data_IF_893314794454
#
_entry.id   IF_893314794454
#
_cell.length_a   1.000
_cell.length_b   1.000
_cell.length_c   1.000
_cell.angle_alpha   90.00
_cell.angle_beta   90.00
_cell.angle_gamma   90.00
#
_symmetry.space_group_name_H-M   'P 1'
#
loop_
_entity.id
_entity.type
_entity.pdbx_description
1 polymer ?
#
# COMPACT_ATOMS: atom_id res chain seq x y z
N UNK A 1 -37.16 11.02 7.58
CA UNK A 1 -35.94 10.55 8.24
C UNK A 1 -35.17 11.15 9.09
N UNK A 2 -34.70 10.50 10.48
CA UNK A 2 -34.63 11.42 11.38
C UNK A 2 -32.69 11.46 10.86
N UNK A 3 -31.97 12.06 10.74
CA UNK A 3 -30.36 12.17 10.50
C UNK A 3 -29.83 12.06 11.39
N UNK A 4 -30.38 11.69 12.44
CA UNK A 4 -29.50 11.59 13.86
C UNK A 4 -29.11 9.96 14.22
N UNK A 5 -29.36 9.44 13.14
CA UNK A 5 -28.57 7.76 13.23
C UNK A 5 -27.36 7.77 12.57
N UNK A 6 -26.58 8.73 11.87
CA UNK A 6 -25.70 7.84 10.95
C UNK A 6 -24.24 7.56 11.89
N UNK A 7 -23.84 6.65 10.98
CA UNK A 7 -22.22 5.58 11.90
C UNK A 7 -21.45 6.88 11.87
N UNK A 8 -20.53 7.22 11.86
CA UNK A 8 -19.42 8.22 11.89
C UNK A 8 -18.19 7.35 12.31
N UNK A 9 -18.25 7.06 10.68
CA UNK A 9 -16.59 6.45 10.53
C UNK A 9 -15.69 7.92 10.97
N UNK A 10 -14.33 7.28 11.78
CA UNK A 10 -13.60 8.30 12.43
C UNK A 10 -12.35 8.32 11.76
N UNK A 11 -11.79 7.24 10.88
CA UNK A 11 -10.52 6.89 10.34
C UNK A 11 -10.55 5.73 9.45
N UNK A 12 -9.51 5.45 8.76
CA UNK A 12 -9.14 4.04 8.18
C UNK A 12 -8.00 3.06 8.78
N UNK A 13 -8.55 2.01 9.17
CA UNK A 13 -7.63 1.50 10.53
C UNK A 13 -6.64 0.83 9.52
N UNK A 14 -7.04 -0.32 8.89
CA UNK A 14 -6.03 -0.47 7.70
C UNK A 14 -6.81 -1.41 6.54
N UNK A 15 -5.58 -1.71 5.57
CA UNK A 15 -6.25 -2.71 4.75
C UNK A 15 -5.52 -4.43 4.64
N UNK A 16 -6.00 -4.92 4.49
CA UNK A 16 -5.33 -6.43 4.41
C UNK A 16 -5.78 -6.97 3.17
N UNK A 17 -4.48 -7.27 3.04
CA UNK A 17 -3.83 -8.19 0.98
C UNK A 17 -3.63 -9.65 1.59
N UNK A 18 -3.79 -10.48 0.55
CA UNK A 18 -3.58 -12.16 0.60
C UNK A 18 -2.72 -11.63 -0.80
N UNK A 19 -1.32 -11.68 -0.03
CA UNK A 19 0.30 -12.42 -1.28
C UNK A 19 0.40 -13.57 -1.33
N UNK A 20 1.63 -13.83 -2.19
CA UNK A 20 2.19 -14.94 -2.42
C UNK A 20 3.21 -15.51 -2.06
N UNK A 21 4.02 -13.97 -1.59
CA UNK A 21 5.51 -14.63 -0.86
C UNK A 21 5.75 -13.20 0.53
N UNK A 22 6.04 -13.69 1.66
CA UNK A 22 5.75 -12.87 2.60
C UNK A 22 7.28 -12.17 2.70
N UNK A 23 8.22 -12.80 2.11
CA UNK A 23 9.72 -12.37 1.82
C UNK A 23 9.94 -11.41 0.80
N UNK A 24 9.13 -11.46 -0.51
CA UNK A 24 8.89 -10.52 -1.40
C UNK A 24 7.86 -9.39 -0.96
N UNK A 25 6.93 -9.33 -0.30
CA UNK A 25 6.04 -8.18 0.55
C UNK A 25 7.08 -7.95 1.28
N UNK A 26 7.43 -8.27 1.83
CA UNK A 26 8.99 -7.61 3.31
C UNK A 26 10.21 -6.75 2.18
N UNK A 27 10.29 -7.14 1.17
CA UNK A 27 11.57 -6.12 0.23
C UNK A 27 10.82 -5.26 0.13
N UNK A 28 9.33 -5.05 -0.63
CA UNK A 28 8.52 -4.12 -0.83
C UNK A 28 8.07 -3.32 0.02
N UNK A 29 7.49 -3.73 1.13
CA UNK A 29 6.90 -2.98 1.51
C UNK A 29 7.53 -1.84 2.88
N UNK A 30 8.72 -3.02 3.76
CA UNK A 30 9.73 -2.50 4.57
C UNK A 30 10.55 -1.94 3.64
N UNK A 31 11.40 -2.25 2.88
CA UNK A 31 12.96 -2.09 2.16
C UNK A 31 12.77 -1.09 1.08
N UNK A 32 11.50 -1.12 0.09
CA UNK A 32 12.02 -0.12 -1.03
C UNK A 32 10.50 0.99 -0.42
N UNK A 33 9.74 0.84 0.03
CA UNK A 33 8.73 1.72 0.40
C UNK A 33 9.27 2.86 1.82
N UNK A 34 9.64 1.46 2.80
CA UNK A 34 10.39 1.95 3.79
C UNK A 34 8.98 1.86 4.57
N UNK A 35 8.39 1.49 5.01
CA UNK A 35 6.74 1.41 6.10
C UNK A 35 7.76 0.13 7.18
N UNK A 36 7.07 0.86 8.67
CA UNK A 36 7.55 0.06 9.39
C UNK A 36 6.73 -1.32 9.75
N UNK A 37 7.82 -2.92 9.64
CA UNK A 37 7.26 -3.93 9.81
C UNK A 37 7.25 -4.00 11.85
N UNK A 38 5.92 -3.99 12.13
CA UNK A 38 5.62 -3.81 13.62
C UNK A 38 5.28 -4.92 14.12
N UNK A 39 5.14 -6.12 13.58
CA UNK A 39 5.39 -7.64 13.80
C UNK A 39 4.57 -8.78 12.89
N UNK A 40 4.62 -9.64 13.50
CA UNK A 40 3.90 -10.85 12.98
C UNK A 40 2.80 -11.04 13.28
N UNK A 41 1.82 -12.42 12.61
CA UNK A 41 0.71 -13.08 13.43
C UNK A 41 0.35 -14.54 12.41
N UNK A 42 -0.43 -15.25 13.13
CA UNK A 42 -0.45 -16.47 12.97
C UNK A 42 0.64 -17.64 12.68
N UNK A 43 1.10 -17.61 13.78
CA UNK A 43 2.48 -18.62 13.73
C UNK A 43 3.09 -17.86 12.32
N UNK A 44 3.40 -16.58 11.49
CA UNK A 44 4.26 -15.48 11.05
C UNK A 44 4.01 -15.77 9.40
N UNK A 45 2.39 -16.30 9.19
CA UNK A 45 1.66 -16.27 8.28
C UNK A 45 1.25 -14.58 7.87
N UNK A 46 1.54 -14.25 8.72
CA UNK A 46 1.19 -12.50 8.43
C UNK A 46 2.39 -11.56 9.11
N UNK A 47 2.09 -10.60 7.98
CA UNK A 47 3.62 -9.63 8.78
C UNK A 47 2.40 -8.04 8.62
N UNK A 48 3.05 -7.34 9.27
CA UNK A 48 2.13 -5.90 9.73
C UNK A 48 2.89 -4.44 9.59
N UNK A 49 2.73 -4.37 8.43
CA UNK A 49 3.47 -2.48 8.40
C UNK A 49 2.96 -1.34 8.67
N UNK A 50 3.79 -0.55 9.36
CA UNK A 50 2.90 0.80 9.82
C UNK A 50 3.66 1.89 8.88
N UNK A 51 2.80 3.06 8.79
CA UNK A 51 3.65 4.65 8.08
C UNK A 51 3.77 5.27 9.46
N UNK A 52 3.65 4.37 10.65
CA UNK A 52 4.20 5.31 12.25
C UNK A 52 2.95 6.36 12.41
N UNK A 53 1.49 6.09 11.72
CA UNK A 53 0.52 6.52 13.10
C UNK A 53 -0.21 5.74 13.69
N UNK A 54 -0.49 4.91 13.27
CA UNK A 54 -1.18 3.68 13.46
C UNK A 54 -0.15 2.24 13.40
N UNK A 55 -0.49 1.65 14.64
CA UNK A 55 -0.07 0.02 14.81
C UNK A 55 0.59 -0.77 13.77
N UNK A 56 -0.63 -0.57 12.81
CA UNK A 56 -0.30 -0.79 11.42
C UNK A 56 -1.16 -0.53 10.32
N UNK A 57 -1.11 -0.50 9.43
CA UNK A 57 -1.69 0.54 8.21
C UNK A 57 -2.27 -0.63 6.67
N UNK A 58 -0.98 -1.61 6.76
CA UNK A 58 -1.01 -2.74 6.03
C UNK A 58 -0.82 -3.75 6.53
N UNK A 59 -1.82 -5.00 6.49
CA UNK A 59 -1.34 -6.41 7.03
C UNK A 59 -1.32 -7.20 5.30
N UNK A 60 -0.58 -8.25 5.78
CA UNK A 60 -0.18 -8.98 4.44
C UNK A 60 -0.49 -10.68 4.89
N UNK A 61 -1.24 -11.16 4.43
CA UNK A 61 -1.66 -12.60 4.90
C UNK A 61 -0.97 -13.84 4.09
N UNK A 62 -0.02 -15.15 3.99
CA UNK A 62 -0.12 -15.60 2.98
C UNK A 62 -1.34 -16.32 2.17
N UNK A 63 -1.46 -16.17 1.10
CA UNK A 63 -2.62 -16.76 0.50
C UNK A 63 -2.55 -18.23 0.71
N UNK A 64 -4.16 -19.00 1.09
CA UNK A 64 -4.36 -20.32 1.23
C UNK A 64 -4.66 -21.22 -0.13
N UNK A 65 -4.78 -19.94 -1.33
CA UNK A 65 -5.45 -20.62 -2.83
C UNK A 65 -4.16 -20.65 -3.76
N UNK A 66 -3.99 -21.60 -4.65
CA UNK A 66 -2.92 -20.91 -5.26
C UNK A 66 -3.52 -20.88 -6.60
N UNK A 67 -2.70 -20.02 -7.91
CA UNK A 67 -3.70 -19.90 -9.02
C UNK A 67 -4.38 -17.98 -9.69
N UNK A 68 -4.67 -18.04 -8.46
CA UNK A 68 -5.21 -16.34 -8.90
C UNK A 68 -4.34 -14.94 -9.17
N UNK A 69 -4.30 -14.54 -10.22
CA UNK A 69 -2.59 -13.86 -10.54
C UNK A 69 -3.88 -12.04 -10.54
N UNK A 70 -3.20 -11.00 -10.24
CA UNK A 70 -4.08 -9.78 -9.98
C UNK A 70 -5.49 -9.94 -11.21
N UNK A 71 -6.05 -9.52 -10.04
CA UNK A 71 -7.27 -9.21 -10.26
C UNK A 71 -7.87 -8.70 -11.86
N UNK A 72 -8.19 -8.61 -12.48
CA UNK A 72 -8.68 -8.40 -14.32
C UNK A 72 -8.75 -6.73 -14.08
N UNK A 73 -8.54 -5.79 -15.00
CA UNK A 73 -8.95 -4.47 -14.78
C UNK A 73 -10.74 -4.63 -14.78
N UNK A 74 -11.61 -3.25 -14.10
CA UNK A 74 -12.83 -2.93 -14.62
C UNK A 74 -14.07 -3.96 -13.99
N UNK A 75 -13.28 -4.78 -13.50
CA UNK A 75 -14.42 -5.79 -12.73
C UNK A 75 -13.98 -4.91 -11.05
N UNK A 76 -15.00 -6.06 -10.06
CA UNK A 76 -14.99 -5.64 -9.12
C UNK A 76 -14.11 -6.21 -7.92
N UNK A 77 -13.18 -5.20 -7.33
CA UNK A 77 -11.68 -5.82 -6.38
C UNK A 77 -11.35 -4.67 -5.85
N UNK A 78 -10.41 -4.39 -5.26
CA UNK A 78 -9.10 -3.46 -5.11
C UNK A 78 -8.44 -2.90 -6.00
N UNK A 79 -8.80 -1.49 -6.13
CA UNK A 79 -8.67 -0.86 -7.32
C UNK A 79 -6.68 -0.38 -7.29
N UNK A 80 -6.57 0.48 -6.20
CA UNK A 80 -5.43 0.93 -5.65
C UNK A 80 -5.10 1.05 -4.29
N UNK A 81 -4.16 0.93 -3.86
CA UNK A 81 -3.81 1.90 -2.14
C UNK A 81 -3.05 2.94 -2.30
N UNK A 82 -3.43 4.22 -1.83
CA UNK A 82 -2.71 5.30 -2.01
C UNK A 82 -1.66 5.70 -0.18
N UNK A 83 -0.69 6.38 -0.57
CA UNK A 83 0.38 6.51 0.45
C UNK A 83 1.17 7.71 0.56
N UNK A 84 1.16 9.08 1.08
CA UNK A 84 1.60 9.99 0.69
C UNK A 84 2.81 9.93 1.43
N UNK A 85 3.72 10.49 0.57
CA UNK A 85 4.89 10.15 0.82
C UNK A 85 5.97 11.83 0.78
N UNK A 86 5.31 12.98 1.06
CA UNK A 86 5.49 14.08 1.33
C UNK A 86 4.52 14.91 1.21
N UNK A 87 4.96 16.71 1.51
CA UNK A 87 3.98 17.80 1.06
C UNK A 87 4.77 18.56 -0.59
N UNK A 88 6.02 17.87 -0.98
CA UNK A 88 6.74 18.65 -2.44
C UNK A 88 7.06 18.04 -3.16
N UNK A 89 7.06 18.45 -4.55
CA UNK A 89 7.63 17.55 -6.02
C UNK A 89 9.04 16.44 -5.29
N UNK A 90 9.35 17.76 -4.59
CA UNK A 90 11.47 16.97 -4.80
C UNK A 90 11.23 16.15 -3.77
N UNK A 91 10.47 15.62 -2.99
CA UNK A 91 10.15 14.46 -2.28
C UNK A 91 9.31 12.84 -3.05
N UNK A 92 8.16 13.23 -3.64
CA UNK A 92 8.02 12.50 -4.99
C UNK A 92 9.20 12.07 -5.85
N UNK A 93 9.74 13.24 -6.31
CA UNK A 93 11.05 12.78 -7.14
C UNK A 93 11.86 11.94 -6.55
N UNK A 94 12.21 12.07 -5.10
CA UNK A 94 13.00 11.10 -4.33
C UNK A 94 12.33 9.75 -4.62
N UNK A 95 11.13 9.67 -4.09
CA UNK A 95 10.34 8.18 -4.77
C UNK A 95 10.32 7.69 -5.58
N UNK A 96 10.27 8.81 -6.07
CA UNK A 96 10.52 8.37 -7.85
C UNK A 96 11.85 7.13 -8.09
N UNK A 97 13.18 7.92 -7.54
CA UNK A 97 14.40 7.58 -7.59
C UNK A 97 14.61 6.30 -7.05
N UNK A 98 14.34 5.87 -5.66
CA UNK A 98 14.28 5.14 -4.93
C UNK A 98 13.33 4.28 -5.41
N UNK A 99 12.31 3.90 -5.96
CA UNK A 99 11.43 2.86 -6.64
C UNK A 99 11.90 2.71 -8.14
N UNK A 100 12.71 3.18 -8.65
CA UNK A 100 13.39 3.10 -9.94
C UNK A 100 14.87 2.14 -9.40
N UNK A 101 15.35 2.58 -8.70
CA UNK A 101 16.83 2.03 -8.05
C UNK A 101 16.27 0.51 -7.87
N UNK A 102 15.65 0.24 -7.84
CA UNK A 102 15.02 -1.15 -6.98
C UNK A 102 14.18 -1.98 -8.35
N UNK A 103 14.63 -1.21 -9.55
CA UNK A 103 13.83 -2.13 -10.61
C UNK A 103 12.54 -1.88 -10.53
N UNK A 104 11.45 -0.93 -10.26
CA UNK A 104 10.32 -0.52 -10.29
C UNK A 104 10.19 0.13 -11.54
N UNK A 105 9.03 0.30 -12.09
CA UNK A 105 8.33 1.07 -13.66
C UNK A 105 7.65 1.75 -13.14
N UNK A 106 7.61 2.78 -12.69
CA UNK A 106 6.24 3.93 -12.68
C UNK A 106 5.50 3.97 -13.61
N UNK A 107 4.42 3.85 -13.49
CA UNK A 107 3.17 4.41 -14.18
C UNK A 107 1.93 5.09 -13.53
N UNK A 108 1.06 5.56 -14.68
CA UNK A 108 -0.06 6.18 -13.78
C UNK A 108 0.13 7.90 -13.14
N UNK A 109 0.90 8.74 -14.14
CA UNK A 109 1.36 9.53 -13.46
C UNK A 109 0.73 11.18 -13.35
N UNK A 110 0.48 11.04 -12.56
CA UNK A 110 0.08 12.83 -12.67
C UNK A 110 1.12 14.00 -11.52
N UNK A 111 0.58 15.06 -11.74
CA UNK A 111 1.73 16.04 -11.34
C UNK A 111 2.38 15.84 -9.73
N UNK A 112 1.24 15.37 -8.81
CA UNK A 112 1.93 15.05 -7.72
C UNK A 112 1.57 13.77 -7.58
N UNK A 113 1.66 12.46 -8.38
CA UNK A 113 1.37 11.24 -7.89
C UNK A 113 2.26 10.28 -8.97
N UNK A 114 2.78 9.16 -8.01
CA UNK A 114 2.85 7.94 -9.25
C UNK A 114 2.41 7.06 -8.69
N UNK A 115 2.71 5.61 -9.55
CA UNK A 115 1.98 4.39 -9.56
C UNK A 115 3.14 3.21 -9.50
N UNK A 116 3.46 2.66 -8.81
CA UNK A 116 4.10 1.44 -9.18
C UNK A 116 3.43 -0.33 -8.71
N UNK A 117 3.80 -1.57 -8.67
CA UNK A 117 3.19 -2.69 -8.33
C UNK A 117 3.72 -3.14 -7.09
N UNK A 118 2.83 -3.66 -6.05
CA UNK A 118 3.81 -4.20 -5.34
C UNK A 118 4.31 -5.79 -5.97
N UNK A 119 4.96 -6.95 -5.26
CA UNK A 119 5.33 -8.17 -5.64
C UNK A 119 4.07 -9.07 -6.42
N UNK A 120 2.59 -8.58 -5.69
CA UNK A 120 1.39 -9.37 -6.09
C UNK A 120 0.42 -8.71 -7.05
N UNK A 121 0.81 -7.71 -7.52
CA UNK A 121 0.61 -7.19 -8.45
C UNK A 121 -0.46 -5.59 -8.45
N UNK A 122 -0.76 -5.43 -6.90
CA UNK A 122 -1.45 -4.35 -6.45
C UNK A 122 -0.94 -3.15 -7.04
N UNK A 123 -1.48 -2.39 -7.53
CA UNK A 123 -1.60 -0.61 -7.42
C UNK A 123 -1.51 0.16 -6.75
N UNK A 124 0.18 0.54 -6.01
CA UNK A 124 0.24 1.65 -5.18
C UNK A 124 0.80 2.87 -5.20
N UNK A 125 -0.13 3.99 -5.26
CA UNK A 125 0.04 5.19 -5.70
C UNK A 125 1.05 5.49 -4.40
N UNK A 126 2.15 6.30 -4.95
CA UNK A 126 2.66 6.98 -4.03
C UNK A 126 2.46 9.10 -4.50
N UNK A 127 2.05 9.52 -3.68
CA UNK A 127 1.47 10.87 -3.76
C UNK A 127 1.90 11.92 -2.48
N UNK A 128 2.10 12.99 -3.18
CA UNK A 128 2.17 14.49 -2.21
C UNK A 128 1.14 15.09 -2.24
N UNK A 129 0.46 15.36 -0.89
CA UNK A 129 -0.10 16.30 -0.28
C UNK A 129 0.54 17.50 0.43
N UNK A 130 0.23 18.39 -0.42
CA UNK A 130 0.82 20.28 -0.03
C UNK A 130 0.39 20.34 1.30
N UNK A 131 -0.63 19.60 2.05
CA UNK A 131 -1.34 20.16 2.84
C UNK A 131 -2.49 21.08 2.24
N UNK A 132 -3.62 21.69 3.30
CA UNK A 132 -3.91 22.81 3.29
C UNK A 132 -3.53 24.46 4.12
#
# INVERSE_FOLDING_TARGET
>A
MDASSRLKIRELGHVSLFVRDLEATRRFYRDILGLAETGTGKGGRIVFFSAGVHHHDVSCELARAEGAGPQPKGVPGLYHIAFDVGSSLAELAAARRRVEAHGLTPFGETPRSLCVRDPDGHEIELYVDPGT
#
